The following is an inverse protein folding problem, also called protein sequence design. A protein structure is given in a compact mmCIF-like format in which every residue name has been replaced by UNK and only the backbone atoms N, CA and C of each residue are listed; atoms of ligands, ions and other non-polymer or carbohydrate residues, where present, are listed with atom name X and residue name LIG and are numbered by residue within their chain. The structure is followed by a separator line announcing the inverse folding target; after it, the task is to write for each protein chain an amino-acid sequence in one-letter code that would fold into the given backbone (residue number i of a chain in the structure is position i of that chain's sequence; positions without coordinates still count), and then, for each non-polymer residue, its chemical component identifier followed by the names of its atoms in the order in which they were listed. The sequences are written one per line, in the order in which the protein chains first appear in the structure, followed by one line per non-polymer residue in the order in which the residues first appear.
data_IF_953389316752
#
_entry.id   IF_953389316752
#
_cell.length_a   1.000
_cell.length_b   1.000
_cell.length_c   1.000
_cell.angle_alpha   90.00
_cell.angle_beta   90.00
_cell.angle_gamma   90.00
#
_symmetry.space_group_name_H-M   'P 1'
#
loop_
_entity.id
_entity.type
_entity.pdbx_description
1 polymer ?
#
# COMPACT_ATOMS: atom_id res chain seq x y z
N UNK A 1 62.88 -7.68 31.50
CA UNK A 1 61.66 -6.43 31.68
C UNK A 1 61.83 -6.09 30.04
N UNK A 2 60.78 -6.33 29.09
CA UNK A 2 60.45 -5.63 27.97
C UNK A 2 59.10 -6.46 27.60
N UNK A 3 58.03 -6.04 27.02
CA UNK A 3 56.79 -6.45 26.65
C UNK A 3 55.89 -5.94 26.66
N UNK A 4 55.85 -4.89 25.80
CA UNK A 4 54.23 -3.89 25.57
C UNK A 4 53.01 -4.93 24.66
N UNK A 5 51.87 -4.71 25.78
CA UNK A 5 50.98 -5.32 25.56
C UNK A 5 50.00 -4.95 24.22
N UNK A 6 49.64 -5.83 23.72
CA UNK A 6 48.87 -6.27 22.01
C UNK A 6 47.51 -5.36 22.70
N UNK A 7 46.95 -4.75 21.58
CA UNK A 7 45.81 -3.85 21.58
C UNK A 7 45.25 -5.45 20.88
N UNK A 8 44.21 -5.26 21.48
CA UNK A 8 42.93 -6.05 20.99
C UNK A 8 42.01 -5.33 20.07
N UNK A 9 41.61 -5.74 19.14
CA UNK A 9 40.48 -4.71 18.58
C UNK A 9 39.35 -4.48 18.92
N UNK A 10 38.66 -3.36 18.98
CA UNK A 10 37.65 -2.79 19.65
C UNK A 10 36.58 -3.07 18.38
N UNK A 11 35.94 -4.40 17.86
CA UNK A 11 34.95 -4.43 17.33
C UNK A 11 34.11 -4.30 17.57
N UNK A 12 33.52 -2.85 17.15
CA UNK A 12 31.91 -2.33 17.20
C UNK A 12 31.05 -3.42 16.23
N UNK A 13 30.62 -4.41 16.89
CA UNK A 13 29.48 -5.02 16.14
C UNK A 13 28.22 -4.68 16.77
N UNK A 14 28.03 -3.86 16.00
CA UNK A 14 26.16 -3.41 15.82
C UNK A 14 25.28 -5.06 15.99
N UNK A 15 24.74 -4.90 17.32
CA UNK A 15 24.32 -6.22 17.80
C UNK A 15 22.98 -5.81 17.20
N UNK A 16 22.64 -6.29 15.81
CA UNK A 16 21.46 -6.11 15.52
C UNK A 16 20.78 -7.33 16.23
N UNK A 17 19.94 -6.71 17.21
CA UNK A 17 18.85 -7.71 18.16
C UNK A 17 17.49 -7.94 17.33
N UNK A 18 17.97 -9.13 16.70
CA UNK A 18 16.43 -10.03 15.72
C UNK A 18 15.69 -10.11 16.79
N UNK A 19 14.96 -9.67 17.49
CA UNK A 19 13.55 -9.39 18.84
C UNK A 19 12.82 -10.74 17.56
N UNK A 20 13.40 -11.97 17.90
CA UNK A 20 12.47 -12.94 17.59
C UNK A 20 11.27 -13.07 18.45
N UNK A 21 10.32 -12.10 18.50
CA UNK A 21 8.70 -12.32 19.54
C UNK A 21 8.36 -13.95 19.00
N UNK A 22 8.44 -15.07 19.93
CA UNK A 22 7.79 -16.21 19.55
C UNK A 22 6.66 -16.14 19.22
N UNK A 23 7.00 -16.74 17.43
CA UNK A 23 5.69 -17.33 16.86
C UNK A 23 4.23 -17.97 18.28
N UNK A 24 3.72 -16.37 18.70
CA UNK A 24 2.16 -16.57 19.08
C UNK A 24 1.37 -16.78 18.07
N UNK A 25 0.73 -18.25 18.02
CA UNK A 25 -0.41 -18.37 17.12
C UNK A 25 -0.95 -16.71 16.98
N UNK A 26 -0.52 -16.12 15.82
CA UNK A 26 -1.35 -14.61 15.53
C UNK A 26 -2.95 -15.31 15.71
N UNK A 27 -3.54 -15.15 16.43
CA UNK A 27 -4.75 -15.15 16.32
C UNK A 27 -5.70 -14.76 15.07
N UNK A 28 -6.16 -16.14 14.41
CA UNK A 28 -6.57 -15.40 12.83
C UNK A 28 -7.91 -15.00 13.38
N UNK A 29 -7.95 -12.89 13.53
CA UNK A 29 -9.34 -12.93 13.79
C UNK A 29 -10.24 -13.37 12.78
N UNK A 30 -11.36 -13.84 13.86
CA UNK A 30 -12.31 -14.34 13.20
C UNK A 30 -12.95 -13.61 12.32
N UNK A 31 -12.62 -13.45 11.09
CA UNK A 31 -13.27 -13.82 10.11
C UNK A 31 -14.28 -14.23 9.69
N UNK A 32 -15.61 -13.58 11.43
CA UNK A 32 -15.67 -15.07 11.60
C UNK A 32 -17.62 -14.96 12.31
N UNK A 33 -17.80 -13.59 11.92
CA UNK A 33 -19.29 -13.26 12.30
C UNK A 33 -19.67 -12.41 11.28
N UNK A 34 -20.55 -11.98 10.46
CA UNK A 34 -20.57 -11.40 9.32
C UNK A 34 -20.11 -10.27 8.33
N UNK A 35 -18.89 -11.30 8.28
CA UNK A 35 -18.29 -11.15 6.52
C UNK A 35 -19.16 -10.60 5.48
N UNK A 36 -20.04 -11.44 5.60
CA UNK A 36 -21.12 -11.49 4.54
C UNK A 36 -22.19 -10.57 4.65
N UNK A 37 -22.00 -9.77 5.94
CA UNK A 37 -23.04 -7.74 6.62
C UNK A 37 -22.33 -6.91 6.06
N UNK A 38 -21.06 -7.34 6.02
CA UNK A 38 -19.85 -5.91 5.70
C UNK A 38 -19.58 -5.90 4.32
N UNK A 39 -19.57 -4.15 4.10
CA UNK A 39 -19.29 -4.32 2.37
C UNK A 39 -17.95 -3.64 2.70
N UNK A 40 -16.71 -4.30 2.58
CA UNK A 40 -15.69 -3.32 2.69
C UNK A 40 -14.82 -2.87 1.75
N UNK A 41 -14.48 -1.57 1.31
CA UNK A 41 -13.00 -1.49 0.00
C UNK A 41 -12.09 -1.49 0.56
N UNK A 42 -11.71 -2.62 -0.09
CA UNK A 42 -9.72 -3.60 -0.15
C UNK A 42 -9.52 -2.60 -1.31
N UNK A 43 -7.99 -1.95 -0.20
CA UNK A 43 -7.05 -1.52 -1.46
C UNK A 43 -6.30 -2.44 -1.45
N UNK A 44 -5.32 -2.35 -2.61
CA UNK A 44 -4.30 -3.22 -3.12
C UNK A 44 -3.35 -2.75 -4.11
N UNK A 45 -2.11 -2.42 -3.24
CA UNK A 45 -0.73 -1.69 -4.26
C UNK A 45 -0.29 -2.51 -4.51
N UNK A 46 0.28 -2.13 -6.03
CA UNK A 46 1.35 -3.33 -6.08
C UNK A 46 2.45 -3.17 -6.16
N UNK A 47 2.90 -2.49 -5.47
CA UNK A 47 4.64 -2.63 -5.48
C UNK A 47 4.54 -1.68 -4.27
N UNK A 48 3.28 -1.92 -2.91
CA UNK A 48 3.96 -1.64 -1.78
C UNK A 48 4.67 -3.06 -0.79
N UNK A 49 5.96 -2.19 -0.49
CA UNK A 49 7.04 -3.56 0.25
C UNK A 49 6.50 -4.36 1.55
N UNK A 50 6.08 -3.06 2.27
CA UNK A 50 5.36 -3.95 3.52
C UNK A 50 3.88 -4.75 3.47
N UNK A 51 2.53 -4.59 2.86
CA UNK A 51 1.42 -4.98 2.49
C UNK A 51 1.69 -5.53 1.35
N UNK A 52 1.57 -6.40 0.84
CA UNK A 52 2.18 -7.29 -0.90
C UNK A 52 0.70 -7.17 -0.62
N UNK A 53 0.33 -6.99 -2.20
CA UNK A 53 -0.87 -6.89 -3.28
C UNK A 53 -2.07 -8.55 -2.99
N UNK A 54 -0.85 -9.51 -3.05
CA UNK A 54 -1.10 -10.79 -2.46
C UNK A 54 -2.14 -10.94 -1.49
N UNK A 55 -2.06 -10.28 -0.81
CA UNK A 55 -2.63 -9.89 1.08
C UNK A 55 -3.77 -9.32 0.85
N UNK A 56 -3.76 -8.41 -0.21
CA UNK A 56 -5.12 -7.55 -0.25
C UNK A 56 -5.91 -8.33 -1.50
N UNK A 57 -5.74 -9.31 -2.34
CA UNK A 57 -6.55 -10.62 -3.08
C UNK A 57 -7.02 -11.27 -1.87
N UNK A 58 -5.97 -11.84 -1.09
CA UNK A 58 -6.31 -12.82 0.03
C UNK A 58 -7.77 -12.19 0.80
N UNK A 59 -7.51 -11.09 1.00
CA UNK A 59 -8.41 -9.96 2.02
C UNK A 59 -9.80 -10.05 0.96
N UNK A 60 -9.53 -10.15 -0.26
CA UNK A 60 -10.70 -10.07 -0.68
C UNK A 60 -11.57 -11.21 -1.31
N UNK A 61 -10.87 -12.20 -0.67
CA UNK A 61 -11.79 -13.78 -0.87
C UNK A 61 -12.57 -13.99 0.23
N UNK A 62 -12.35 -13.50 1.70
CA UNK A 62 -12.70 -13.56 2.45
C UNK A 62 -14.39 -12.34 2.42
N UNK A 63 -14.08 -11.41 2.03
CA UNK A 63 -15.28 -10.64 2.20
C UNK A 63 -16.23 -10.50 0.88
N UNK A 64 -16.77 -11.53 0.79
CA UNK A 64 -17.92 -11.62 -0.88
C UNK A 64 -18.68 -10.00 -0.87
N UNK A 65 -19.29 -9.33 0.27
CA UNK A 65 -19.67 -8.16 -0.28
C UNK A 65 -18.92 -7.15 -0.98
N UNK A 66 -17.45 -7.26 -0.67
CA UNK A 66 -16.79 -6.32 -0.14
C UNK A 66 -15.99 -5.70 -1.98
N UNK A 67 -15.52 -4.76 -2.37
CA UNK A 67 -14.72 -4.61 -3.21
C UNK A 67 -13.32 -4.16 -3.25
N UNK A 68 -12.04 -5.02 -4.03
CA UNK A 68 -10.80 -4.67 -4.14
C UNK A 68 -10.65 -3.64 -5.40
N UNK A 69 -9.98 -2.73 -4.82
CA UNK A 69 -9.53 -1.12 -5.73
C UNK A 69 -8.13 -1.66 -5.56
N UNK A 70 -7.35 -1.48 -7.04
CA UNK A 70 -6.01 -1.82 -7.23
C UNK A 70 -5.36 0.06 -7.20
N UNK A 71 -4.33 -0.03 -6.92
CA UNK A 71 -3.35 0.87 -6.67
C UNK A 71 -2.04 1.05 -7.87
N UNK A 72 -1.46 1.47 -8.81
CA UNK A 72 -0.39 0.90 -9.17
C UNK A 72 0.76 1.77 -8.80
N UNK A 73 0.77 2.33 -7.63
CA UNK A 73 1.48 3.34 -7.15
C UNK A 73 2.72 2.39 -6.61
N UNK A 74 3.60 2.91 -6.16
CA UNK A 74 4.71 2.50 -5.09
C UNK A 74 4.98 3.42 -3.63
N UNK A 75 4.11 2.80 -3.12
CA UNK A 75 4.48 3.36 -1.53
C UNK A 75 3.55 2.22 -0.96
N UNK A 76 3.95 3.01 0.47
CA UNK A 76 3.46 2.03 1.60
C UNK A 76 1.53 2.65 2.04
N UNK A 77 0.97 2.37 1.24
CA UNK A 77 -1.56 2.81 2.02
C UNK A 77 -1.03 4.35 0.73
N UNK A 78 -2.41 4.28 0.27
CA UNK A 78 -2.73 5.70 -0.10
C UNK A 78 -2.30 7.15 -0.04
N UNK A 79 -1.64 7.93 -0.48
CA UNK A 79 -1.61 8.99 0.30
C UNK A 79 -2.42 10.06 0.51
N UNK A 80 -1.94 10.64 1.60
CA UNK A 80 -2.83 11.30 1.93
C UNK A 80 -3.03 12.75 2.22
N UNK A 81 -4.51 13.27 1.77
CA UNK A 81 -4.25 15.25 1.76
C UNK A 81 -3.20 16.20 2.07
N UNK A 82 -2.99 15.22 3.69
CA UNK A 82 -1.97 16.05 4.16
C UNK A 82 -0.51 16.20 3.92
N UNK A 83 -0.16 15.24 3.06
CA UNK A 83 1.15 15.50 2.04
C UNK A 83 0.96 15.74 0.38
N UNK A 84 -0.40 16.64 0.44
CA UNK A 84 -0.43 17.10 -1.18
C UNK A 84 -0.17 18.72 -0.83
N UNK A 85 0.24 19.32 0.14
CA UNK A 85 0.48 20.37 0.48
C UNK A 85 1.61 20.92 0.17
N UNK A 86 2.68 20.28 -0.45
CA UNK A 86 3.98 20.20 -0.98
C UNK A 86 4.26 20.58 -2.59
N UNK A 87 4.66 22.08 -2.76
CA UNK A 87 4.38 22.53 -4.20
C UNK A 87 5.00 21.53 -5.41
N UNK A 88 4.61 20.82 -6.60
CA UNK A 88 4.92 20.11 -7.20
C UNK A 88 4.78 18.50 -6.94
N UNK A 89 4.16 18.49 -5.51
CA UNK A 89 3.64 16.91 -5.19
C UNK A 89 2.33 16.72 -5.75
N UNK A 90 1.63 17.97 -5.14
CA UNK A 90 0.14 17.63 -5.71
C UNK A 90 -0.42 17.37 -7.11
N UNK A 91 0.28 17.93 -8.14
CA UNK A 91 0.22 17.60 -9.53
C UNK A 91 0.85 16.35 -9.86
N UNK A 92 1.80 15.62 -9.31
CA UNK A 92 2.48 14.67 -9.67
C UNK A 92 1.25 13.33 -8.84
N UNK A 93 0.92 14.05 -7.72
CA UNK A 93 0.07 12.77 -7.16
C UNK A 93 -0.82 12.43 -7.87
N UNK A 94 -1.72 13.72 -8.37
CA UNK A 94 -3.10 13.84 -9.04
C UNK A 94 -2.96 13.39 -10.12
N UNK A 95 -2.11 13.52 -11.19
CA UNK A 95 -2.03 13.28 -12.94
C UNK A 95 -1.07 11.68 -12.96
N UNK A 96 -0.11 12.33 -12.26
CA UNK A 96 1.53 11.20 -12.06
C UNK A 96 1.27 9.83 -11.88
N UNK A 97 0.44 9.57 -10.26
CA UNK A 97 0.44 8.60 -9.42
C UNK A 97 -0.84 7.42 -10.14
N UNK A 98 -1.94 8.21 -10.08
CA UNK A 98 -3.20 8.04 -10.39
C UNK A 98 -4.07 8.32 -9.19
N UNK A 99 -3.18 8.25 -7.74
CA UNK A 99 -3.17 8.04 -6.35
C UNK A 99 -4.49 9.05 -6.02
N UNK A 100 -5.45 10.08 -6.90
CA UNK A 100 -6.28 10.78 -6.37
C UNK A 100 -7.76 10.25 -6.66
N UNK A 101 -7.67 9.57 -7.82
CA UNK A 101 -8.97 8.78 -8.37
C UNK A 101 -8.66 7.33 -6.95
N UNK A 102 -8.30 6.69 -6.90
CA UNK A 102 -8.43 6.14 -5.40
C UNK A 102 -8.98 6.51 -4.33
N UNK A 103 -8.24 7.55 -4.25
CA UNK A 103 -8.31 8.25 -2.78
C UNK A 103 -9.86 9.19 -3.49
N UNK A 104 -10.15 9.54 -3.86
CA UNK A 104 -11.82 10.11 -4.21
C UNK A 104 -12.33 9.02 -4.26
N UNK A 105 -12.59 7.80 -4.80
CA UNK A 105 -12.99 6.61 -4.45
C UNK A 105 -13.15 6.04 -2.60
N UNK A 106 -12.28 6.15 -2.28
CA UNK A 106 -11.90 5.82 -0.83
C UNK A 106 -12.45 6.87 -0.22
N UNK A 107 -13.21 8.29 -0.17
CA UNK A 107 -13.65 8.88 0.21
C UNK A 107 -15.02 8.92 -0.02
N UNK A 108 -15.52 8.62 -1.13
CA UNK A 108 -17.04 8.39 -1.51
C UNK A 108 -17.47 7.15 -0.56
N UNK A 109 -16.42 5.97 -0.92
CA UNK A 109 -16.66 5.14 0.19
C UNK A 109 -16.93 5.44 1.86
N UNK A 110 -16.17 5.75 2.09
CA UNK A 110 -16.30 6.52 3.32
C UNK A 110 -17.15 7.47 3.79
N UNK A 111 -17.96 8.20 2.84
CA UNK A 111 -19.48 9.39 3.11
C UNK A 111 -20.50 8.74 2.87
N UNK A 112 -20.67 7.57 1.18
CA UNK A 112 -21.57 7.03 1.15
C UNK A 112 -21.98 5.57 1.22
N UNK A 113 -20.90 5.49 1.17
CA UNK A 113 -20.46 3.40 1.41
C UNK A 113 -20.51 2.93 0.04
N UNK A 114 -20.12 3.92 -0.79
CA UNK A 114 -20.34 3.41 -2.38
C UNK A 114 -18.68 2.64 -2.79
N UNK A 115 -19.65 1.55 -3.28
CA UNK A 115 -18.02 1.10 -3.59
C UNK A 115 -17.65 1.09 -4.98
N UNK A 116 -15.75 1.35 -5.64
CA UNK A 116 -16.24 1.22 -6.91
C UNK A 116 -16.28 -0.37 -7.48
N UNK A 117 -16.25 -0.60 -8.46
CA UNK A 117 -15.91 -2.20 -9.71
C UNK A 117 -15.14 -2.77 -8.72
N UNK A 118 -15.46 -4.18 -8.76
CA UNK A 118 -14.01 -4.63 -8.33
C UNK A 118 -13.39 -4.96 -9.17
N UNK A 119 -12.25 -4.85 -8.39
CA UNK A 119 -10.84 -4.97 -9.72
C UNK A 119 -10.88 -3.63 -10.17
N UNK A 120 -11.49 -2.21 -9.81
CA UNK A 120 -11.07 -1.27 -10.65
C UNK A 120 -9.92 -0.90 -10.42
N UNK A 121 -8.99 -0.23 -11.40
CA UNK A 121 -7.58 -0.29 -11.11
C UNK A 121 -7.36 1.38 -11.44
N UNK A 122 -7.09 2.44 -10.24
CA UNK A 122 -6.00 3.59 -10.46
C UNK A 122 -4.85 3.70 -10.92
N UNK A 123 -4.76 4.04 -12.89
CA UNK A 123 -3.67 3.71 -13.35
C UNK A 123 -2.57 4.68 -13.14
N UNK A 124 -1.26 4.16 -12.62
CA UNK A 124 -0.07 5.59 -12.77
C UNK A 124 -0.30 6.40 -14.21
N UNK A 125 0.02 7.55 -14.54
CA UNK A 125 -0.80 7.94 -15.45
C UNK A 125 0.98 9.38 -16.03
N UNK A 126 0.46 10.12 -16.33
CA UNK A 126 1.34 11.33 -16.74
C UNK A 126 2.87 10.66 -17.15
N UNK A 127 3.90 11.81 -16.46
CA UNK A 127 5.15 12.05 -16.10
C UNK A 127 5.65 10.44 -15.54
N UNK A 128 4.69 9.85 -14.28
CA UNK A 128 5.41 8.38 -13.83
C UNK A 128 5.66 7.80 -14.61
N UNK A 129 3.98 7.21 -14.79
CA UNK A 129 4.08 6.60 -16.50
C UNK A 129 5.08 6.43 -17.75
N UNK A 130 5.46 8.00 -17.95
CA UNK A 130 6.67 7.66 -18.74
C UNK A 130 7.78 6.86 -18.47
N UNK A 131 8.58 7.65 -17.14
CA UNK A 131 9.13 7.42 -16.57
C UNK A 131 9.66 5.79 -15.63
N UNK A 132 7.88 4.93 -15.94
CA UNK A 132 8.49 3.75 -16.02
C UNK A 132 7.81 2.95 -17.37
N UNK A 133 8.02 3.65 -18.23
CA UNK A 133 7.73 3.05 -19.67
C UNK A 133 6.41 2.33 -19.78
N UNK A 134 5.64 2.76 -18.78
CA UNK A 134 4.11 2.09 -19.36
C UNK A 134 3.14 2.73 -20.14
N UNK A 135 2.54 1.90 -20.81
CA UNK A 135 1.76 2.49 -22.09
C UNK A 135 0.60 3.23 -21.09
N UNK A 136 0.71 4.54 -20.89
CA UNK A 136 -0.41 5.26 -20.32
C UNK A 136 -2.20 4.48 -20.43
N UNK A 137 -2.62 4.22 -19.34
CA UNK A 137 -3.95 3.35 -19.21
C UNK A 137 -4.58 4.63 -20.25
N UNK A 138 -5.79 4.29 -21.30
CA UNK A 138 -6.58 5.66 -22.14
C UNK A 138 -7.39 5.44 -20.85
N UNK A 139 -7.47 6.14 -20.29
CA UNK A 139 -9.15 7.11 -19.97
C UNK A 139 -10.20 6.37 -20.46
N UNK A 140 -10.73 5.37 -19.73
CA UNK A 140 -12.06 4.79 -20.12
C UNK A 140 -13.28 5.57 -20.13
N UNK A 141 -13.68 6.32 -21.00
CA UNK A 141 -14.83 7.30 -20.99
C UNK A 141 -16.09 6.82 -19.99
N UNK A 142 -17.04 7.49 -18.80
CA UNK A 142 -17.88 7.12 -17.93
C UNK A 142 -19.10 6.88 -19.58
N UNK A 143 -19.85 5.76 -19.44
CA UNK A 143 -21.10 5.47 -19.63
C UNK A 143 -21.99 6.41 -19.69
#
# INVERSE_FOLDING_TARGET
MDGTPCETPSWHGNLIAVASAPNLPRPVPSYGSSLDRVKPLIIGEFHDPATTYTSAQKMRGFFPNGALMNWQGYRHGLPSTVNAGQPGTRDFQKKGYGAWDCFNRTRDYLKDGILPPNGYTCPINGPAAGSLSLRIAKEVPPC
#
